data_IF_608297643767
#
_entry.id   IF_608297643767
#
_cell.length_a   1.000
_cell.length_b   1.000
_cell.length_c   1.000
_cell.angle_alpha   90.00
_cell.angle_beta   90.00
_cell.angle_gamma   90.00
#
_symmetry.space_group_name_H-M   'P 1'
#
loop_
_entity.id
_entity.type
_entity.pdbx_description
1 polymer ?
#
# COMPACT_ATOMS: atom_id res chain seq x y z
N UNK A 1 -10.22 -5.21 14.17
CA UNK A 1 -10.32 -4.76 13.28
C UNK A 1 -11.27 -4.22 13.17
N UNK A 2 -12.05 -3.64 13.82
CA UNK A 2 -12.90 -2.65 13.46
C UNK A 2 -14.38 -3.61 12.48
N UNK A 3 -14.63 -1.93 11.73
CA UNK A 3 -16.12 -2.32 10.14
C UNK A 3 -14.93 -3.04 9.47
N UNK A 4 -13.91 -3.09 9.42
CA UNK A 4 -13.43 -3.74 8.01
C UNK A 4 -12.93 -2.68 7.05
N UNK A 5 -13.30 -1.46 7.25
CA UNK A 5 -13.27 -0.41 6.14
C UNK A 5 -12.14 0.05 5.34
N UNK A 6 -12.32 -0.23 4.29
CA UNK A 6 -11.51 -0.01 2.63
C UNK A 6 -11.13 1.80 3.06
N UNK A 7 -9.33 1.59 3.24
CA UNK A 7 -9.05 2.86 2.94
C UNK A 7 -8.10 3.08 4.34
N UNK A 8 -8.69 2.74 5.51
CA UNK A 8 -8.04 2.51 7.11
C UNK A 8 -6.33 2.89 6.88
N UNK A 9 -6.04 1.43 6.40
CA UNK A 9 -4.56 1.12 6.30
C UNK A 9 -3.20 2.58 6.33
N UNK A 10 -3.75 3.17 5.29
CA UNK A 10 -2.43 4.05 4.81
C UNK A 10 -2.37 5.64 5.98
N UNK A 11 -4.26 5.87 5.96
CA UNK A 11 -4.12 7.23 7.36
C UNK A 11 -3.61 6.68 8.75
N UNK A 12 -4.04 5.62 8.82
CA UNK A 12 -3.22 5.00 10.65
C UNK A 12 -2.16 4.69 10.47
N UNK A 13 -1.46 4.91 9.39
CA UNK A 13 -0.06 4.26 9.48
C UNK A 13 0.84 5.84 9.50
N UNK A 14 0.38 6.81 8.77
CA UNK A 14 0.71 8.33 8.91
C UNK A 14 0.42 8.66 10.13
N UNK A 15 -0.85 8.26 10.90
CA UNK A 15 -1.10 8.99 12.42
C UNK A 15 -0.10 8.17 13.02
N UNK A 16 -0.10 6.76 13.25
CA UNK A 16 1.18 6.17 14.00
C UNK A 16 2.17 7.03 13.72
N UNK A 17 2.76 7.04 12.82
CA UNK A 17 4.59 7.52 12.67
C UNK A 17 4.43 9.13 13.32
N UNK A 18 3.75 9.65 12.86
CA UNK A 18 3.74 10.88 13.72
C UNK A 18 3.43 10.73 15.39
N UNK A 19 2.94 9.81 15.88
CA UNK A 19 2.85 9.69 17.04
C UNK A 19 3.71 9.14 17.77
N UNK A 20 4.71 8.32 16.89
CA UNK A 20 6.29 7.91 16.99
C UNK A 20 7.23 8.09 15.67
N UNK A 21 7.64 9.17 15.55
CA UNK A 21 8.27 9.02 14.88
C UNK A 21 9.95 8.26 14.63
N UNK A 22 10.22 7.75 16.21
CA UNK A 22 11.43 6.72 15.88
C UNK A 22 11.09 6.13 15.84
N UNK A 23 9.99 5.36 15.52
CA UNK A 23 9.50 3.46 15.54
C UNK A 23 9.56 3.38 14.26
N UNK A 24 10.01 2.55 13.77
CA UNK A 24 10.24 1.76 12.09
C UNK A 24 8.43 1.73 11.71
N UNK A 25 7.99 2.51 10.87
CA UNK A 25 6.89 2.29 10.02
C UNK A 25 6.30 1.58 8.97
N UNK A 26 5.53 0.86 8.98
CA UNK A 26 5.34 -0.21 7.92
C UNK A 26 3.80 -0.55 7.79
N UNK A 27 3.22 0.13 6.43
CA UNK A 27 2.09 0.15 6.36
C UNK A 27 1.82 -1.02 5.51
N UNK A 28 0.89 -2.32 5.45
CA UNK A 28 0.55 -3.12 4.42
C UNK A 28 -1.00 -2.98 4.22
N UNK A 29 -1.23 -2.77 2.73
CA UNK A 29 -2.64 -2.43 2.10
C UNK A 29 -3.16 -2.93 0.88
N UNK A 30 -4.02 -3.32 0.17
CA UNK A 30 -3.99 -3.78 -0.83
C UNK A 30 -4.09 -2.86 -1.52
N UNK A 31 -4.28 -3.21 -3.16
CA UNK A 31 -4.41 -1.96 -4.13
C UNK A 31 -5.87 -1.46 -4.33
N UNK A 32 -7.34 -2.04 -3.96
CA UNK A 32 -8.31 -1.43 -3.65
C UNK A 32 -8.58 -0.60 -2.26
N UNK A 33 -8.34 -1.10 -0.99
CA UNK A 33 -8.13 -0.71 0.24
C UNK A 33 -7.09 1.05 -0.49
N UNK A 34 -5.93 0.88 -0.84
CA UNK A 34 -5.36 1.83 -1.48
C UNK A 34 -6.18 2.95 -1.61
N UNK A 35 -6.67 2.63 -3.02
CA UNK A 35 -7.26 3.71 -3.63
C UNK A 35 -8.38 4.75 -3.24
N UNK A 36 -8.48 3.91 -1.79
CA UNK A 36 -9.82 4.79 -0.86
C UNK A 36 -9.49 6.20 -0.61
N UNK A 37 -7.76 6.00 -0.13
CA UNK A 37 -7.41 7.28 0.52
C UNK A 37 -5.86 7.35 0.33
N UNK A 38 -5.68 6.82 -1.17
CA UNK A 38 -4.14 7.27 -1.71
C UNK A 38 -4.03 8.47 -1.84
N UNK A 39 -4.40 9.32 -1.97
CA UNK A 39 -4.13 11.02 -1.70
C UNK A 39 -3.94 11.35 -0.38
N UNK A 40 -3.68 10.52 0.62
CA UNK A 40 -2.84 10.81 1.90
C UNK A 40 -1.63 10.61 1.67
N UNK A 41 -0.86 10.16 0.35
CA UNK A 41 0.37 9.94 0.09
C UNK A 41 0.97 11.65 0.15
N UNK A 42 -0.06 13.36 -0.28
CA UNK A 42 0.43 13.91 0.02
C UNK A 42 1.02 14.33 1.36
N UNK A 43 -0.45 14.47 2.16
CA UNK A 43 0.08 14.63 3.61
C UNK A 43 0.99 13.92 4.53
N UNK A 44 1.50 12.35 3.88
CA UNK A 44 2.71 11.44 4.56
C UNK A 44 4.00 12.47 3.66
N UNK A 45 3.56 12.90 2.56
CA UNK A 45 4.85 13.13 2.23
C UNK A 45 5.45 14.72 2.42
N UNK A 46 3.96 15.31 3.43
CA UNK A 46 4.77 16.52 3.94
C UNK A 46 4.75 16.83 5.15
N UNK A 47 4.54 16.23 5.79
CA UNK A 47 4.18 15.73 7.63
C UNK A 47 5.50 14.89 8.16
N UNK A 48 5.88 13.95 7.06
CA UNK A 48 6.99 12.88 7.67
C UNK A 48 8.46 12.80 7.15
N UNK A 49 9.29 13.71 8.03
CA UNK A 49 10.45 13.69 7.98
C UNK A 49 11.50 12.34 7.95
N UNK A 50 10.53 11.52 9.00
CA UNK A 50 10.76 10.30 9.55
C UNK A 50 10.23 8.81 8.54
N UNK A 51 11.21 7.61 8.28
CA UNK A 51 10.91 6.77 6.91
C UNK A 51 9.43 6.45 7.50
N UNK A 52 8.89 6.04 6.80
CA UNK A 52 7.45 5.29 6.47
C UNK A 52 7.60 4.53 5.23
N UNK A 53 7.28 3.23 5.52
CA UNK A 53 7.55 2.10 3.73
C UNK A 53 6.24 1.52 3.89
N UNK A 54 5.50 1.96 3.12
CA UNK A 54 4.36 1.88 2.58
C UNK A 54 4.43 0.41 1.48
N UNK A 55 3.98 -0.80 1.79
CA UNK A 55 3.88 -1.79 0.73
C UNK A 55 2.53 -2.31 0.15
N UNK A 56 2.40 -2.11 -0.61
CA UNK A 56 1.09 -2.05 -1.55
C UNK A 56 1.14 -3.58 -2.34
N UNK A 57 0.10 -4.33 -1.87
CA UNK A 57 -0.35 -5.57 -2.62
C UNK A 57 -0.97 -5.35 -3.14
N UNK A 58 -0.78 -5.70 -4.93
CA UNK A 58 -1.37 -5.19 -6.17
C UNK A 58 -1.93 -6.77 -6.63
N UNK A 59 -3.13 -7.51 -6.28
CA UNK A 59 -3.53 -8.15 -7.34
C UNK A 59 -4.36 -7.98 -8.04
N UNK A 60 -5.04 -6.60 -8.56
CA UNK A 60 -5.63 -6.18 -9.43
C UNK A 60 -6.89 -6.50 -9.16
N UNK A 61 -7.50 -6.48 -7.69
CA UNK A 61 -8.57 -7.23 -7.60
C UNK A 61 -9.84 -6.24 -6.35
N UNK A 62 -10.47 -6.51 -5.65
CA UNK A 62 -11.33 -6.35 -4.42
C UNK A 62 -11.48 -7.75 -4.05
N UNK A 63 -10.11 -8.77 -3.89
CA UNK A 63 -10.12 -10.26 -3.61
C UNK A 63 -10.84 -11.00 -2.58
N UNK A 64 -10.87 -10.25 -1.92
CA UNK A 64 -11.85 -10.91 -0.60
C UNK A 64 -13.63 -10.49 -1.29
N UNK A 65 -13.55 -8.93 -1.46
CA UNK A 65 -14.90 -9.41 -1.82
C UNK A 65 -15.62 -10.13 -3.39
N UNK A 66 -14.63 -10.43 -4.20
CA UNK A 66 -14.85 -11.70 -4.81
C UNK A 66 -15.08 -12.93 -4.90
N UNK A 67 -14.00 -13.16 -3.78
CA UNK A 67 -14.26 -14.37 -3.02
C UNK A 67 -15.58 -14.89 -2.06
N UNK A 68 -15.71 -13.95 -1.31
CA UNK A 68 -16.89 -13.40 -0.49
C UNK A 68 -18.57 -13.93 -1.56
N UNK A 69 -17.99 -13.17 -2.53
CA UNK A 69 -19.22 -13.29 -3.55
C UNK A 69 -19.60 -14.91 -4.44
N UNK A 70 -18.55 -15.33 -4.65
CA UNK A 70 -18.39 -16.98 -5.45
C UNK A 70 -18.62 -17.85 -4.28
N UNK A 71 -17.93 -17.45 -2.88
CA UNK A 71 -18.99 -18.49 -2.00
C UNK A 71 -20.46 -18.40 -1.58
N UNK A 72 -21.05 -17.30 -1.82
CA UNK A 72 -22.42 -17.32 -1.68
C UNK A 72 -23.31 -17.39 -3.41
N UNK A 73 -22.68 -18.12 -4.23
CA UNK A 73 -23.28 -18.39 -5.73
C UNK A 73 -23.55 -17.12 -6.22
N UNK A 74 -23.13 -15.69 -6.00
CA UNK A 74 -22.73 -14.32 -6.42
C UNK A 74 -22.05 -14.29 -7.78
N UNK A 75 -22.36 -14.10 -8.98
CA UNK A 75 -21.81 -14.09 -9.89
C UNK A 75 -20.80 -12.13 -9.65
N UNK A 76 -19.38 -12.35 -9.96
CA UNK A 76 -18.80 -11.22 -9.20
C UNK A 76 -18.59 -10.20 -9.75
N UNK A 77 -19.45 -8.89 -10.03
CA UNK A 77 -19.39 -7.56 -10.12
C UNK A 77 -19.02 -6.68 -9.89
N UNK A 78 -17.97 -5.98 -10.61
CA UNK A 78 -17.32 -4.24 -9.75
C UNK A 78 -16.09 -4.82 -9.09
N UNK A 79 -15.60 -5.95 -9.18
CA UNK A 79 -14.63 -6.26 -8.15
C UNK A 79 -13.09 -6.54 -9.11
N UNK A 80 -13.03 -6.35 -9.96
CA UNK A 80 -11.54 -5.87 -10.84
C UNK A 80 -11.56 -4.76 -11.38
N UNK A 81 -11.17 -3.54 -10.47
CA UNK A 81 -11.24 -2.08 -11.06
C UNK A 81 -9.99 -2.39 -11.97
N UNK A 82 -9.85 -1.30 -12.81
CA UNK A 82 -8.40 -0.94 -14.00
C UNK A 82 -7.65 -0.15 -12.72
N UNK A 83 -6.96 -0.55 -12.50
CA UNK A 83 -5.67 -0.06 -11.46
C UNK A 83 -5.03 1.33 -12.05
N UNK A 84 -4.36 1.98 -11.22
CA UNK A 84 -3.58 3.38 -12.30
C UNK A 84 -2.22 2.77 -11.95
N UNK A 85 -1.42 3.36 -12.65
CA UNK A 85 -0.10 3.32 -12.59
C UNK A 85 0.34 3.62 -10.68
N UNK A 86 0.60 3.09 -9.93
CA UNK A 86 0.72 2.96 -8.48
C UNK A 86 2.42 3.76 -8.52
N UNK A 87 3.21 3.28 -9.51
CA UNK A 87 4.57 4.18 -9.42
C UNK A 87 4.73 5.41 -10.14
N UNK A 88 3.43 5.40 -10.96
CA UNK A 88 3.48 7.23 -11.70
C UNK A 88 3.11 8.17 -10.38
N UNK A 89 1.81 7.42 -9.75
CA UNK A 89 1.10 7.84 -8.83
C UNK A 89 2.03 8.57 -7.41
N UNK A 90 3.03 7.17 -6.82
CA UNK A 90 3.90 7.54 -6.02
C UNK A 90 4.75 8.83 -6.21
N UNK A 91 5.40 7.99 -7.12
CA UNK A 91 6.24 9.99 -7.65
C UNK A 91 5.63 11.01 -7.76
N UNK A 92 4.44 11.13 -7.70
CA UNK A 92 3.37 12.30 -8.48
C UNK A 92 3.29 13.08 -6.67
N UNK A 93 3.45 12.13 -5.84
CA UNK A 93 3.32 12.49 -4.42
C UNK A 93 4.57 13.01 -3.64
N UNK A 94 6.00 12.20 -4.59
CA UNK A 94 7.06 12.74 -3.84
C UNK A 94 7.40 11.71 -3.40
N UNK A 95 7.15 9.90 -3.25
CA UNK A 95 7.62 9.13 -2.41
C UNK A 95 8.61 8.43 -3.13
N UNK A 96 9.44 8.20 -2.57
CA UNK A 96 10.47 7.17 -3.73
C UNK A 96 9.58 5.73 -3.90
N UNK A 97 9.62 5.19 -4.89
CA UNK A 97 9.11 4.07 -5.31
C UNK A 97 9.86 2.92 -5.87
N UNK A 98 9.84 1.75 -5.75
CA UNK A 98 10.37 0.16 -5.82
C UNK A 98 9.07 -0.58 -6.25
N UNK A 99 9.33 -1.57 -7.06
CA UNK A 99 8.53 -2.74 -7.68
C UNK A 99 9.71 -3.85 -7.85
N UNK A 100 9.79 -4.17 -6.89
CA UNK A 100 10.15 -5.26 -6.47
C UNK A 100 10.04 -7.00 -7.53
N UNK A 101 10.97 -7.44 -8.36
CA UNK A 101 10.47 -9.22 -8.60
C UNK A 101 10.48 -10.02 -8.05
N UNK A 102 11.19 -10.19 -7.19
CA UNK A 102 11.25 -10.91 -6.18
C UNK A 102 11.18 -11.34 -5.09
N UNK A 103 11.29 -12.15 -3.70
CA UNK A 103 11.55 -12.01 -2.50
C UNK A 103 12.78 -11.02 -2.16
N UNK A 104 13.79 -11.39 -2.94
CA UNK A 104 15.47 -10.83 -2.55
C UNK A 104 15.36 -9.70 -2.66
N UNK A 105 14.75 -9.18 -3.87
CA UNK A 105 14.29 -7.46 -4.18
C UNK A 105 13.77 -6.87 -3.17
N UNK A 106 12.63 -7.71 -2.71
CA UNK A 106 11.68 -7.07 -1.61
C UNK A 106 12.44 -7.02 -0.23
N UNK A 107 13.06 -7.64 -0.19
CA UNK A 107 13.72 -7.53 1.55
C UNK A 107 14.61 -6.51 1.15
N UNK A 108 15.51 -6.43 -0.17
CA UNK A 108 16.06 -5.25 0.17
C UNK A 108 15.44 -4.08 -0.40
N UNK A 109 14.55 -3.65 -0.72
CA UNK A 109 13.87 -2.63 -0.94
C UNK A 109 13.15 -2.25 0.55
N UNK A 110 12.85 -2.75 1.26
CA UNK A 110 11.68 -2.55 2.29
C UNK A 110 13.62 -2.44 3.41
N UNK A 111 14.96 -2.74 3.58
CA UNK A 111 15.87 -2.68 3.91
C UNK A 111 16.05 -1.20 3.80
N UNK A 112 15.94 -0.68 2.37
CA UNK A 112 16.57 0.85 1.73
C UNK A 112 15.38 1.72 2.18
N UNK A 113 13.75 1.25 2.05
CA UNK A 113 12.93 2.26 2.95
C UNK A 113 13.05 2.50 4.48
N UNK A 114 13.14 1.82 5.10
CA UNK A 114 13.49 1.74 6.39
C UNK A 114 14.81 2.56 6.86
N UNK A 115 15.82 3.05 5.93
CA UNK A 115 17.08 3.44 5.80
C UNK A 115 17.03 4.77 5.41
N UNK A 116 15.91 5.20 5.01
CA UNK A 116 16.02 6.47 4.36
C UNK A 116 14.79 7.66 4.47
N UNK A 117 14.64 8.95 4.80
CA UNK A 117 13.86 9.61 5.25
C UNK A 117 12.51 9.60 4.15
N UNK A 118 11.63 9.91 4.36
CA UNK A 118 10.13 10.24 3.66
C UNK A 118 9.21 8.70 3.75
N UNK A 119 8.49 8.73 2.81
CA UNK A 119 7.93 7.71 2.17
C UNK A 119 8.38 6.81 0.89
N UNK A 120 8.53 5.46 1.52
CA UNK A 120 8.55 4.22 0.30
C UNK A 120 7.52 3.81 -0.53
N UNK A 121 6.80 4.01 -1.24
CA UNK A 121 5.83 3.24 -1.69
C UNK A 121 6.70 1.62 -2.25
N UNK A 122 6.28 0.27 -1.87
CA UNK A 122 6.48 -0.43 -2.28
C UNK A 122 5.73 -1.42 -3.10
N UNK A 123 5.64 -1.41 -4.42
CA UNK A 123 4.37 -2.35 -5.16
C UNK A 123 4.67 -3.35 -5.60
N UNK A 124 4.13 -4.48 -4.80
CA UNK A 124 4.31 -5.91 -4.77
C UNK A 124 3.03 -6.87 -5.56
N UNK A 125 3.02 -7.12 -6.65
CA UNK A 125 2.51 -7.84 -7.65
C UNK A 125 2.50 -8.76 -7.47
N UNK A 126 0.96 -9.54 -7.47
CA UNK A 126 0.68 -11.31 -6.69
C UNK A 126 1.70 -12.02 -7.52
N UNK A 127 1.46 -12.19 -8.64
CA UNK A 127 2.47 -12.77 -9.65
C UNK A 127 4.29 -13.12 -9.11
N UNK A 128 4.86 -11.75 -8.49
CA UNK A 128 6.12 -11.81 -7.68
C UNK A 128 6.10 -12.72 -6.24
N UNK A 129 5.04 -13.27 -5.73
CA UNK A 129 4.96 -13.84 -4.51
C UNK A 129 4.73 -14.84 -4.35
N UNK A 130 4.94 -15.55 -6.03
CA UNK A 130 4.87 -17.13 -6.03
C UNK A 130 6.24 -18.16 -6.11
#
# INVERSE_FOLDING_TARGET
TGYGTLGYGLPAGIGAKLGAPQRPGLVLVGDGGFLYTAQELATASEELDSPLVVLLWNNDALGQIRDDMLGLDIEPVGVLPRNPDFALLGRAYGCAVRQPQDLDELERDLRAGFGQPGVTLIELRHACAR
#
